data_IF_635077318700
#
_entry.id   IF_635077318700
#
_cell.length_a   1.000
_cell.length_b   1.000
_cell.length_c   1.000
_cell.angle_alpha   90.00
_cell.angle_beta   90.00
_cell.angle_gamma   90.00
#
_symmetry.space_group_name_H-M   'P 1'
#
loop_
_entity.id
_entity.type
_entity.pdbx_description
1 polymer ?
#
# COMPACT_ATOMS: atom_id res chain seq x y z
N UNK A 1 5.91 29.39 27.04
CA UNK A 1 4.94 28.44 27.01
C UNK A 1 5.17 27.67 25.11
N UNK A 2 5.72 28.80 24.65
CA UNK A 2 6.06 27.91 23.14
C UNK A 2 6.94 26.61 22.82
N UNK A 3 7.92 26.72 23.68
CA UNK A 3 8.85 25.69 23.44
C UNK A 3 8.63 23.95 23.51
N UNK A 4 8.34 23.91 24.76
CA UNK A 4 6.93 22.47 24.71
C UNK A 4 5.91 21.98 23.27
N UNK A 5 5.36 23.03 22.78
CA UNK A 5 4.33 22.19 21.80
C UNK A 5 5.40 22.11 20.54
N UNK A 6 6.70 22.75 19.89
CA UNK A 6 7.52 22.20 19.08
C UNK A 6 8.03 21.08 19.64
N UNK A 7 8.07 20.41 20.11
CA UNK A 7 8.99 18.93 20.72
C UNK A 7 7.76 17.86 20.53
N UNK A 8 6.75 18.18 20.97
CA UNK A 8 5.24 17.55 20.85
C UNK A 8 5.14 17.16 19.15
N UNK A 9 4.90 18.36 18.24
CA UNK A 9 4.71 17.99 17.21
C UNK A 9 5.76 16.97 16.34
N UNK A 10 6.93 17.41 16.84
CA UNK A 10 8.26 16.81 15.78
C UNK A 10 7.82 15.21 16.55
N UNK A 11 7.71 14.97 17.83
CA UNK A 11 7.53 13.30 18.32
C UNK A 11 6.52 12.64 16.74
N UNK A 12 5.27 13.67 17.21
CA UNK A 12 4.00 13.09 16.08
C UNK A 12 4.41 13.36 14.60
N UNK A 13 5.45 13.96 14.41
CA UNK A 13 5.40 13.89 12.84
C UNK A 13 6.63 13.05 12.74
N UNK A 14 7.60 12.60 13.81
CA UNK A 14 8.46 11.22 13.05
C UNK A 14 7.65 10.33 13.23
N UNK A 15 6.64 10.02 14.43
CA UNK A 15 5.44 8.67 13.82
C UNK A 15 4.73 8.99 12.68
N UNK A 16 4.60 9.99 12.33
CA UNK A 16 3.52 10.05 11.21
C UNK A 16 4.45 9.42 9.91
N UNK A 17 5.82 10.24 9.87
CA UNK A 17 6.40 9.61 8.56
C UNK A 17 6.79 8.06 8.55
N UNK A 18 7.05 7.66 10.04
CA UNK A 18 7.33 6.05 10.13
C UNK A 18 6.15 5.71 9.12
N UNK A 19 4.92 5.83 9.75
CA UNK A 19 3.75 4.93 9.45
C UNK A 19 3.29 5.27 7.77
N UNK A 20 3.51 6.43 7.42
CA UNK A 20 3.11 6.32 5.87
C UNK A 20 4.59 6.08 4.97
N UNK A 21 5.74 5.56 5.50
CA UNK A 21 6.54 5.08 4.67
C UNK A 21 6.57 3.68 4.58
N UNK A 22 6.34 3.41 6.26
CA UNK A 22 6.91 1.49 6.27
C UNK A 22 5.40 0.96 6.23
N UNK A 23 3.88 1.51 7.08
CA UNK A 23 3.18 0.48 6.81
C UNK A 23 1.77 1.39 6.20
N UNK A 24 1.61 2.37 5.95
CA UNK A 24 0.15 2.73 5.06
C UNK A 24 0.57 1.96 3.69
N UNK A 25 -0.29 1.65 3.15
CA UNK A 25 -0.24 1.07 2.16
C UNK A 25 -1.17 1.67 0.83
N UNK A 26 -0.93 2.74 0.20
CA UNK A 26 -1.27 3.64 -0.61
C UNK A 26 -1.94 3.12 -1.50
N UNK A 27 -3.11 3.72 -2.21
CA UNK A 27 -3.89 3.55 -3.42
C UNK A 27 -3.30 3.66 -4.53
N UNK A 28 -2.62 4.53 -4.41
CA UNK A 28 -2.18 5.43 -5.34
C UNK A 28 -0.61 4.44 -6.11
N UNK A 29 -0.09 4.12 -4.80
CA UNK A 29 0.37 2.98 -5.49
C UNK A 29 0.07 1.46 -5.57
N UNK A 30 -1.18 1.38 -5.84
CA UNK A 30 -1.79 0.26 -5.94
C UNK A 30 -1.52 -0.90 -4.52
N UNK A 31 -1.63 -0.20 -3.48
CA UNK A 31 -1.42 -0.55 -1.88
C UNK A 31 -0.40 -1.07 -2.15
N UNK A 32 0.84 -0.25 -2.14
CA UNK A 32 2.05 -1.06 -1.23
C UNK A 32 2.54 0.19 -0.39
N UNK A 33 3.36 -0.05 0.10
CA UNK A 33 4.11 1.04 1.20
C UNK A 33 4.87 2.26 0.12
N UNK A 34 5.47 3.39 0.54
CA UNK A 34 6.38 4.06 -0.02
C UNK A 34 7.67 3.52 -0.03
N UNK A 35 8.26 2.71 1.19
CA UNK A 35 9.60 2.45 0.87
C UNK A 35 9.57 0.57 0.12
N UNK A 36 8.56 0.39 0.39
CA UNK A 36 8.39 -1.05 -0.86
C UNK A 36 8.07 -0.38 -2.24
N UNK A 37 7.72 -0.03 -2.28
CA UNK A 37 8.21 0.97 -4.01
C UNK A 37 9.60 1.71 -4.39
N UNK A 38 9.92 2.19 -3.57
CA UNK A 38 11.24 2.94 -3.53
C UNK A 38 12.43 1.39 -3.37
N UNK A 39 12.21 0.60 -2.73
CA UNK A 39 13.47 -0.64 -2.85
C UNK A 39 12.72 -1.90 -3.91
N UNK A 40 11.71 -1.35 -4.84
CA UNK A 40 11.59 -2.32 -5.84
C UNK A 40 10.73 -3.83 -5.41
N UNK A 41 10.52 -3.50 -3.96
CA UNK A 41 10.03 -4.48 -3.48
C UNK A 41 8.43 -5.00 -4.37
N UNK A 42 7.93 -3.88 -4.80
CA UNK A 42 6.71 -3.78 -4.66
C UNK A 42 6.17 -4.61 -6.33
N UNK A 43 7.35 -5.05 -7.10
CA UNK A 43 7.67 -5.79 -8.55
C UNK A 43 7.25 -7.32 -7.99
N UNK A 44 7.76 -7.81 -7.03
CA UNK A 44 7.69 -8.99 -6.74
C UNK A 44 6.13 -9.09 -5.83
N UNK A 45 5.95 -8.36 -4.94
CA UNK A 45 4.55 -8.22 -4.42
C UNK A 45 3.15 -7.79 -5.52
N UNK A 46 3.23 -7.41 -6.21
CA UNK A 46 2.01 -7.19 -7.93
C UNK A 46 2.36 -8.10 -8.24
N UNK A 47 3.09 -9.02 -8.52
CA UNK A 47 3.58 -10.12 -9.40
C UNK A 47 2.51 -11.22 -8.19
N UNK A 48 2.84 -11.64 -7.55
CA UNK A 48 2.12 -12.74 -6.42
C UNK A 48 0.76 -12.36 -6.16
N UNK A 49 0.27 -10.87 -6.16
CA UNK A 49 -1.02 -10.53 -6.53
C UNK A 49 -1.83 -10.85 -7.47
N UNK A 50 -1.30 -10.83 -8.81
CA UNK A 50 -2.12 -10.83 -10.04
C UNK A 50 -2.46 -12.30 -9.58
N UNK A 51 -0.95 -13.15 -9.74
CA UNK A 51 -1.23 -14.73 -9.37
C UNK A 51 -2.40 -15.36 -8.37
N UNK A 52 -2.44 -14.55 -7.29
CA UNK A 52 -3.44 -14.79 -6.16
C UNK A 52 -5.12 -14.58 -6.65
N UNK A 53 -5.29 -13.53 -7.61
CA UNK A 53 -6.29 -13.01 -8.03
C UNK A 53 -7.11 -14.23 -8.94
N UNK A 54 -5.70 -14.24 -9.96
CA UNK A 54 -6.34 -15.39 -11.21
C UNK A 54 -6.57 -16.65 -10.82
N UNK A 55 -6.04 -17.71 -9.87
CA UNK A 55 -6.12 -18.37 -9.01
C UNK A 55 -7.75 -18.72 -8.32
N UNK A 56 -7.95 -16.98 -7.45
CA UNK A 56 -9.18 -17.27 -6.91
C UNK A 56 -10.30 -16.91 -7.80
N UNK A 57 -10.03 -16.27 -9.26
CA UNK A 57 -10.82 -16.12 -10.32
C UNK A 57 -11.19 -17.62 -11.07
N UNK A 58 -10.27 -18.34 -11.35
CA UNK A 58 -10.68 -19.63 -11.58
C UNK A 58 -11.50 -20.36 -10.85
N UNK A 59 -11.08 -20.44 -9.76
CA UNK A 59 -11.66 -21.23 -8.76
C UNK A 59 -13.63 -20.71 -8.32
N UNK A 60 -13.57 -19.88 -8.31
CA UNK A 60 -14.83 -18.90 -8.42
C UNK A 60 -15.36 -17.70 -9.98
N UNK A 61 -15.25 -18.02 -11.12
CA UNK A 61 -15.74 -17.29 -11.97
C UNK A 61 -16.76 -16.66 -12.06
N UNK A 62 -17.92 -16.87 -11.23
CA UNK A 62 -19.22 -16.11 -10.89
C UNK A 62 -19.09 -14.84 -10.46
N UNK A 63 -17.88 -15.08 -9.72
CA UNK A 63 -17.74 -13.76 -8.38
C UNK A 63 -17.58 -12.70 -9.50
N UNK A 64 -16.67 -13.15 -10.42
CA UNK A 64 -16.37 -11.68 -11.36
C UNK A 64 -17.21 -11.42 -12.33
N UNK A 65 -17.58 -10.17 -12.37
CA UNK A 65 -17.94 -9.36 -13.37
C UNK A 65 -17.20 -9.84 -14.65
N UNK A 66 -17.44 -10.23 -15.83
CA UNK A 66 -16.93 -10.09 -16.88
C UNK A 66 -16.91 -8.43 -17.46
N UNK A 67 -15.96 -7.78 -16.90
CA UNK A 67 -16.27 -6.36 -17.83
C UNK A 67 -15.35 -6.93 -19.18
N UNK A 68 -16.20 -7.12 -20.40
CA UNK A 68 -15.69 -7.03 -21.90
C UNK A 68 -14.99 -5.81 -21.95
N UNK A 69 -13.69 -5.21 -21.68
CA UNK A 69 -12.94 -3.83 -22.66
C UNK A 69 -13.29 -3.86 -23.75
N UNK A 70 -13.79 -2.40 -24.17
CA UNK A 70 -14.04 -2.17 -25.18
C UNK A 70 -12.59 -1.60 -25.64
#
# INVERSE_FOLDING_TARGET
MAHFAGIRTRVWIAGFVQFYNEEHHHSGLNFVTPNQKHNGEDVAILANRVRVYEEAKAKNPKRWIKVQMI
#
